data_IF_680873612047
#
_entry.id   IF_680873612047
#
_cell.length_a   1.000
_cell.length_b   1.000
_cell.length_c   1.000
_cell.angle_alpha   90.00
_cell.angle_beta   90.00
_cell.angle_gamma   90.00
#
_symmetry.space_group_name_H-M   'P 1'
#
loop_
_entity.id
_entity.type
_entity.pdbx_description
1 polymer ?
#
# COMPACT_ATOMS: atom_id res chain seq x y z
N UNK A 1 57.43 44.18 22.36
CA UNK A 1 58.31 42.90 23.70
C UNK A 1 56.61 42.06 23.66
N UNK A 2 56.78 40.97 23.50
CA UNK A 2 55.72 40.07 23.80
C UNK A 2 54.25 39.66 23.50
N UNK A 3 53.91 39.17 23.25
CA UNK A 3 53.06 38.22 22.46
C UNK A 3 51.75 37.87 23.77
N UNK A 4 50.40 38.09 22.73
CA UNK A 4 49.55 37.13 23.46
C UNK A 4 48.17 36.28 22.81
N UNK A 5 48.76 35.16 22.11
CA UNK A 5 47.58 34.51 21.29
C UNK A 5 46.39 34.32 22.65
N UNK A 6 45.03 34.38 21.72
CA UNK A 6 43.91 34.19 22.34
C UNK A 6 42.73 33.89 21.40
N UNK A 7 42.83 32.08 20.99
CA UNK A 7 42.33 31.33 20.09
C UNK A 7 40.60 31.43 20.20
N UNK A 8 39.95 31.54 19.35
CA UNK A 8 38.50 31.26 19.31
C UNK A 8 38.14 29.97 19.16
N UNK A 9 37.43 29.64 19.80
CA UNK A 9 36.57 28.32 20.45
C UNK A 9 35.23 28.71 19.02
N UNK A 10 35.28 27.58 18.52
CA UNK A 10 34.17 27.30 16.84
C UNK A 10 33.26 25.95 18.19
N UNK A 11 32.24 27.37 18.49
CA UNK A 11 30.94 26.17 19.04
C UNK A 11 30.28 25.38 17.70
N UNK A 12 30.70 24.17 17.34
CA UNK A 12 30.07 23.32 16.60
C UNK A 12 28.30 23.14 17.38
N UNK A 13 27.80 23.92 16.86
CA UNK A 13 26.35 23.99 17.16
C UNK A 13 25.86 22.69 16.68
N UNK A 14 25.32 21.84 16.99
CA UNK A 14 24.46 19.99 16.18
C UNK A 14 23.20 21.03 15.97
N UNK A 15 22.59 20.74 14.77
CA UNK A 15 21.48 20.96 14.05
C UNK A 15 21.06 19.87 14.28
N UNK A 16 20.04 19.70 15.75
CA UNK A 16 19.61 18.01 15.66
C UNK A 16 17.67 18.55 15.10
N UNK A 17 18.00 17.51 14.34
CA UNK A 17 16.59 17.18 13.47
C UNK A 17 15.58 16.98 14.63
N UNK A 18 14.98 18.26 14.99
CA UNK A 18 13.88 18.05 16.19
C UNK A 18 13.11 16.83 15.27
N UNK A 19 12.51 15.74 15.56
CA UNK A 19 11.35 15.00 15.51
C UNK A 19 10.34 16.07 15.54
N UNK A 20 9.52 15.91 14.52
CA UNK A 20 8.45 16.76 14.85
C UNK A 20 7.31 16.37 15.57
N UNK A 21 6.74 16.95 16.52
CA UNK A 21 5.51 16.17 17.49
C UNK A 21 4.52 15.67 16.69
N UNK A 22 4.08 14.39 16.86
CA UNK A 22 2.93 14.09 16.34
C UNK A 22 1.91 15.03 16.07
N UNK A 23 0.68 15.31 14.91
CA UNK A 23 0.16 16.42 15.03
C UNK A 23 -1.74 16.03 15.79
N UNK A 24 -2.14 17.12 15.99
CA UNK A 24 -3.06 16.66 17.38
C UNK A 24 -4.17 16.06 16.73
N UNK A 25 -4.32 15.68 15.47
CA UNK A 25 -5.43 14.87 15.06
C UNK A 25 -4.86 13.41 14.75
N UNK A 26 -3.79 13.04 15.41
CA UNK A 26 -3.47 11.15 15.03
C UNK A 26 -4.12 10.68 16.19
N UNK A 27 -4.72 11.61 16.79
CA UNK A 27 -5.84 10.80 18.00
C UNK A 27 -6.72 9.96 17.13
N UNK A 28 -7.32 10.51 16.42
CA UNK A 28 -8.56 10.42 15.86
C UNK A 28 -8.50 9.32 14.80
N UNK A 29 -7.26 8.78 14.24
CA UNK A 29 -7.15 8.58 13.56
C UNK A 29 -7.70 6.63 13.84
N UNK A 30 -8.14 5.97 12.92
CA UNK A 30 -8.52 4.74 12.62
C UNK A 30 -7.81 3.42 13.46
N UNK A 31 -8.73 2.72 14.82
CA UNK A 31 -8.07 1.62 15.73
C UNK A 31 -6.66 0.72 14.77
N UNK A 32 -5.57 0.42 15.32
CA UNK A 32 -4.63 -0.25 14.31
C UNK A 32 -5.02 -1.52 15.15
N UNK A 33 -5.79 -1.99 16.01
CA UNK A 33 -5.94 -2.89 16.83
C UNK A 33 -7.10 -3.88 15.87
N UNK A 34 -6.90 -4.66 15.11
CA UNK A 34 -7.67 -6.08 14.86
C UNK A 34 -9.19 -6.12 16.15
N UNK A 35 -10.23 -6.46 15.17
CA UNK A 35 -11.46 -6.44 16.11
C UNK A 35 -11.50 -8.14 16.30
N UNK A 36 -12.80 -8.88 16.87
CA UNK A 36 -12.71 -9.76 17.67
C UNK A 36 -13.41 -10.86 16.72
N UNK A 37 -14.00 -11.02 15.35
CA UNK A 37 -14.02 -12.01 14.11
C UNK A 37 -12.86 -12.61 14.08
N UNK A 38 -13.34 -13.86 13.87
CA UNK A 38 -12.31 -14.87 13.21
C UNK A 38 -11.79 -14.57 11.70
N UNK A 39 -10.24 -14.59 11.64
CA UNK A 39 -9.49 -14.43 10.54
C UNK A 39 -10.13 -15.15 9.55
N UNK A 40 -9.68 -14.46 7.89
CA UNK A 40 -10.50 -15.03 7.03
C UNK A 40 -10.08 -16.24 6.72
N UNK A 41 -10.67 -17.36 6.30
CA UNK A 41 -9.93 -18.72 4.82
C UNK A 41 -10.04 -18.41 4.15
N UNK A 42 -9.00 -19.32 3.60
CA UNK A 42 -8.75 -18.85 1.78
C UNK A 42 -9.74 -18.59 1.04
N UNK A 43 -9.78 -17.39 0.38
CA UNK A 43 -11.22 -17.17 -0.34
C UNK A 43 -10.50 -16.61 -1.64
N UNK A 44 -11.64 -17.07 -2.94
CA UNK A 44 -11.47 -15.88 -3.80
C UNK A 44 -12.92 -15.37 -4.15
N UNK A 45 -12.85 -13.99 -4.25
CA UNK A 45 -14.08 -13.20 -4.79
C UNK A 45 -13.89 -12.53 -6.27
N UNK A 46 -14.66 -13.23 -7.37
CA UNK A 46 -14.67 -13.13 -8.17
C UNK A 46 -15.91 -11.47 -8.77
N UNK A 47 -15.64 -10.64 -9.26
CA UNK A 47 -16.38 -9.27 -9.73
C UNK A 47 -16.13 -9.06 -11.01
N UNK A 48 -17.51 -9.47 -11.84
CA UNK A 48 -18.10 -8.49 -12.94
C UNK A 48 -18.31 -6.91 -12.61
N UNK A 49 -17.58 -6.48 -13.88
CA UNK A 49 -17.98 -5.25 -13.89
C UNK A 49 -18.97 -4.88 -15.37
N UNK A 50 -19.53 -3.97 -15.32
CA UNK A 50 -21.01 -3.78 -16.40
C UNK A 50 -20.93 -2.51 -16.37
N UNK A 51 -21.40 -1.90 -17.88
CA UNK A 51 -22.26 -1.06 -17.48
C UNK A 51 -23.51 -0.98 -17.40
N UNK A 52 -24.15 -0.96 -15.85
CA UNK A 52 -25.92 -0.98 -16.03
C UNK A 52 -26.04 -2.36 -16.36
N UNK A 53 -25.21 -3.41 -16.17
CA UNK A 53 -25.77 -4.91 -16.30
C UNK A 53 -25.44 -5.25 -17.84
N UNK A 54 -25.35 -4.53 -19.00
CA UNK A 54 -25.53 -4.79 -19.91
C UNK A 54 -24.54 -5.26 -21.18
N UNK A 55 -23.25 -4.56 -20.55
CA UNK A 55 -21.92 -4.60 -21.20
C UNK A 55 -21.11 -4.91 -20.22
N UNK A 56 -19.97 -5.84 -20.37
CA UNK A 56 -19.18 -6.09 -19.99
C UNK A 56 -18.09 -5.18 -19.82
N UNK A 57 -17.88 -4.57 -19.10
CA UNK A 57 -16.76 -3.61 -19.28
C UNK A 57 -15.24 -4.43 -18.34
N UNK A 58 -15.47 -5.14 -17.31
CA UNK A 58 -13.68 -5.73 -16.92
C UNK A 58 -14.41 -6.85 -15.78
N UNK A 59 -13.42 -7.17 -14.91
CA UNK A 59 -13.15 -7.83 -13.88
C UNK A 59 -12.25 -7.26 -13.16
N UNK A 60 -12.51 -7.66 -11.50
CA UNK A 60 -11.32 -7.64 -10.74
C UNK A 60 -11.64 -9.09 -9.98
N UNK A 61 -10.61 -9.76 -9.67
CA UNK A 61 -10.75 -10.59 -8.83
C UNK A 61 -9.64 -10.80 -7.59
N UNK A 62 -9.90 -10.65 -6.03
CA UNK A 62 -9.24 -10.86 -4.95
C UNK A 62 -9.59 -12.10 -4.45
N UNK A 63 -7.98 -12.65 -4.42
CA UNK A 63 -7.74 -13.72 -3.16
C UNK A 63 -6.81 -13.51 -1.98
N UNK A 64 -7.68 -13.94 -1.04
CA UNK A 64 -7.22 -13.99 0.28
C UNK A 64 -6.34 -15.12 0.65
N UNK A 65 -5.88 -15.59 1.53
CA UNK A 65 -4.69 -16.65 1.29
C UNK A 65 -4.15 -17.60 0.30
N UNK A 66 -3.66 -16.67 -0.09
CA UNK A 66 -3.17 -16.84 -1.70
C UNK A 66 -1.39 -17.79 -1.39
N UNK A 67 -1.08 -18.28 -2.87
CA UNK A 67 0.21 -19.16 -2.34
C UNK A 67 1.36 -18.02 -1.76
N UNK A 68 1.77 -18.66 -0.42
CA UNK A 68 2.80 -17.85 -0.03
C UNK A 68 2.18 -17.59 1.41
N UNK A 69 1.20 -17.59 1.97
CA UNK A 69 0.69 -18.04 3.01
C UNK A 69 1.26 -18.62 3.57
N UNK A 70 1.59 -17.91 5.13
CA UNK A 70 1.84 -19.10 6.35
C UNK A 70 1.21 -18.64 7.46
N UNK A 71 0.98 -19.28 8.38
CA UNK A 71 0.72 -19.36 10.00
C UNK A 71 1.02 -17.65 10.46
N UNK A 72 2.10 -16.68 10.19
CA UNK A 72 1.82 -15.67 10.63
C UNK A 72 2.18 -14.80 9.29
N UNK A 73 1.51 -14.75 8.15
CA UNK A 73 1.47 -14.04 6.98
C UNK A 73 -0.09 -14.50 6.46
N UNK A 74 -0.79 -13.25 5.68
CA UNK A 74 -1.62 -14.03 4.96
C UNK A 74 -0.97 -12.93 3.35
N UNK A 75 -0.98 -13.90 2.99
CA UNK A 75 -0.73 -13.44 0.99
C UNK A 75 -2.08 -13.38 0.24
N UNK A 76 -2.04 -12.03 -0.26
CA UNK A 76 -3.27 -11.79 -0.96
C UNK A 76 -2.65 -11.34 -2.45
N UNK A 77 -3.94 -11.36 -2.96
CA UNK A 77 -3.88 -10.82 -5.00
C UNK A 77 -4.46 -10.03 -5.08
N UNK A 78 -4.81 -9.22 -6.21
CA UNK A 78 -5.96 -8.58 -6.95
C UNK A 78 -5.74 -8.48 -8.09
N UNK A 79 -5.90 -8.85 -9.19
CA UNK A 79 -6.09 -8.72 -10.39
C UNK A 79 -7.08 -8.50 -11.05
N UNK A 80 -7.19 -7.80 -12.25
CA UNK A 80 -8.56 -7.59 -13.07
C UNK A 80 -7.74 -6.66 -14.08
N UNK A 81 -8.87 -6.38 -14.95
CA UNK A 81 -8.70 -5.29 -15.82
C UNK A 81 -10.31 -4.72 -16.79
N UNK A 82 -10.15 -3.92 -18.01
CA UNK A 82 -10.88 -3.47 -18.96
C UNK A 82 -11.26 -4.94 -19.78
N UNK A 83 -12.65 -5.32 -19.90
CA UNK A 83 -12.88 -6.31 -20.69
C UNK A 83 -13.58 -5.62 -22.30
N UNK A 84 -13.75 -6.61 -23.25
CA UNK A 84 -14.43 -6.03 -24.23
C UNK A 84 -14.12 -4.75 -25.15
N UNK A 85 -15.35 -3.68 -24.96
CA UNK A 85 -15.60 -2.60 -25.55
C UNK A 85 -15.17 -1.51 -24.72
N UNK A 86 -15.41 -1.94 -23.24
CA UNK A 86 -14.15 -1.03 -22.75
C UNK A 86 -12.78 -1.00 -22.68
N UNK A 87 -12.29 -1.87 -22.78
CA UNK A 87 -10.85 -2.54 -23.21
C UNK A 87 -10.28 -1.61 -24.19
N UNK A 88 -10.83 -1.38 -25.46
CA UNK A 88 -10.87 -0.40 -26.71
C UNK A 88 -10.65 1.16 -26.29
N UNK A 89 -11.94 1.66 -25.78
CA UNK A 89 -11.55 3.10 -25.03
C UNK A 89 -10.67 3.37 -24.33
N UNK A 90 -10.41 2.25 -23.02
CA UNK A 90 -9.40 2.69 -21.67
C UNK A 90 -8.86 0.98 -21.39
N UNK A 91 -7.90 0.40 -22.49
CA UNK A 91 -7.19 -0.54 -21.90
C UNK A 91 -6.33 -0.29 -20.49
N UNK A 92 -6.74 -1.38 -19.32
CA UNK A 92 -6.57 -1.46 -18.26
C UNK A 92 -6.07 -2.81 -17.47
N UNK A 93 -5.08 -3.20 -17.35
CA UNK A 93 -4.95 -4.44 -16.83
C UNK A 93 -4.10 -4.05 -15.25
N UNK A 94 -4.45 -5.23 -14.54
CA UNK A 94 -2.86 -5.16 -13.14
C UNK A 94 -2.88 -6.72 -12.71
N UNK A 95 -1.90 -6.29 -11.96
CA UNK A 95 -1.54 -7.62 -11.24
C UNK A 95 -1.16 -7.37 -9.97
N UNK A 96 -2.10 -7.25 -8.73
CA UNK A 96 -1.34 -7.06 -7.50
C UNK A 96 -0.92 -8.42 -6.03
N UNK A 97 -0.35 -8.05 -5.43
CA UNK A 97 -0.35 -8.82 -4.50
C UNK A 97 0.39 -8.16 -2.93
N UNK A 98 -0.03 -8.77 -1.93
CA UNK A 98 0.71 -7.87 -0.85
C UNK A 98 0.94 -9.12 0.07
N UNK A 99 1.17 -9.09 1.42
CA UNK A 99 2.00 -9.38 2.17
C UNK A 99 1.34 -9.22 3.88
N UNK A 100 0.13 -9.40 4.67
CA UNK A 100 -0.38 -8.62 5.62
C UNK A 100 0.18 -9.37 7.04
N UNK A 101 0.69 -9.26 8.04
CA UNK A 101 0.97 -9.93 9.35
C UNK A 101 -0.74 -10.52 9.93
N UNK A 102 -0.76 -11.65 10.22
CA UNK A 102 -1.67 -12.35 10.41
C UNK A 102 -2.52 -11.99 11.79
N UNK A 103 -1.60 -11.60 12.85
CA UNK A 103 -2.09 -11.10 14.11
C UNK A 103 -2.55 -9.77 14.07
N UNK A 104 -1.86 -8.55 13.69
CA UNK A 104 -2.38 -7.39 13.87
C UNK A 104 -2.62 -6.81 12.14
N UNK A 105 -2.99 -7.42 11.26
CA UNK A 105 -2.85 -6.77 9.86
C UNK A 105 -2.66 -5.85 8.99
N UNK A 106 -1.37 -5.39 9.79
CA UNK A 106 -0.69 -4.63 8.95
C UNK A 106 0.17 -4.86 7.80
N UNK A 107 0.31 -4.22 7.21
CA UNK A 107 0.75 -4.81 5.67
C UNK A 107 2.59 -4.75 6.07
N UNK A 108 3.19 -5.88 5.35
CA UNK A 108 4.30 -6.29 5.26
C UNK A 108 4.89 -5.15 4.32
N UNK A 109 4.72 -6.28 3.09
CA UNK A 109 4.85 -5.57 1.68
C UNK A 109 3.30 -5.60 0.71
N UNK A 110 3.49 -4.71 -0.52
CA UNK A 110 3.15 -4.84 -1.44
C UNK A 110 4.18 -4.50 -2.43
N UNK A 111 3.87 -5.55 -4.12
CA UNK A 111 3.93 -5.41 -5.31
C UNK A 111 2.71 -5.19 -6.15
N UNK A 112 2.54 -3.83 -6.97
CA UNK A 112 1.88 -4.16 -8.02
C UNK A 112 2.42 -3.64 -9.25
N UNK A 113 1.87 -4.14 -10.48
CA UNK A 113 2.22 -4.26 -11.94
C UNK A 113 0.84 -4.12 -12.76
N UNK A 114 0.81 -2.41 -13.48
CA UNK A 114 -0.35 -2.11 -13.66
C UNK A 114 0.41 -1.83 -15.30
N UNK A 115 -0.82 -1.75 -16.63
CA UNK A 115 -0.27 -1.50 -17.63
C UNK A 115 -1.68 -0.77 -18.00
N UNK A 116 -1.23 0.17 -18.70
CA UNK A 116 -2.40 0.84 -19.28
C UNK A 116 -2.31 1.81 -20.97
N UNK A 117 -2.98 1.88 -21.48
CA UNK A 117 -2.58 2.48 -22.61
C UNK A 117 -0.42 3.24 -23.34
N UNK A 118 -0.65 4.22 -21.80
CA UNK A 118 0.39 4.89 -22.07
C UNK A 118 1.73 4.58 -21.70
N UNK A 119 1.55 3.40 -20.55
CA UNK A 119 3.15 3.05 -19.82
C UNK A 119 2.46 1.67 -18.84
N UNK A 120 3.16 1.13 -18.95
CA UNK A 120 3.23 -0.09 -17.78
C UNK A 120 4.16 0.53 -16.25
N UNK A 121 3.49 0.47 -15.17
CA UNK A 121 4.55 1.05 -14.14
C UNK A 121 3.77 -0.61 -12.99
N UNK A 122 5.44 -0.26 -12.77
CA UNK A 122 5.31 -1.78 -11.32
C UNK A 122 5.75 -0.78 -10.47
N UNK A 123 5.48 -0.51 -9.54
CA UNK A 123 5.07 -0.37 -7.50
C UNK A 123 5.36 -1.39 -6.75
N UNK A 124 6.53 -1.28 -5.95
CA UNK A 124 6.83 -1.94 -4.53
C UNK A 124 6.76 -0.93 -3.40
N UNK A 125 6.32 -1.50 -2.32
CA UNK A 125 5.93 -0.97 -0.87
C UNK A 125 6.48 -2.07 -0.42
N UNK A 126 7.43 -1.56 0.78
CA UNK A 126 7.84 -2.10 2.14
C UNK A 126 7.50 -1.36 3.53
N UNK A 127 6.43 -2.13 4.12
CA UNK A 127 6.23 -1.25 5.64
C UNK A 127 7.19 -1.74 6.36
N UNK A 128 7.45 -0.60 7.34
CA UNK A 128 8.13 -0.61 8.81
C UNK A 128 7.92 0.19 9.55
N UNK A 129 7.81 -0.40 11.11
CA UNK A 129 7.12 0.81 11.93
C UNK A 129 7.35 1.89 12.11
N UNK A 130 8.55 2.41 11.65
CA UNK A 130 8.45 3.96 11.13
C UNK A 130 8.99 4.66 9.46
N UNK A 131 8.86 3.90 8.45
CA UNK A 131 8.60 4.48 7.56
C UNK A 131 7.97 3.55 6.34
N UNK A 132 7.89 4.05 5.18
CA UNK A 132 7.18 3.34 4.40
C UNK A 132 7.98 3.79 2.99
N UNK A 133 8.62 2.35 2.41
CA UNK A 133 9.64 2.60 0.90
C UNK A 133 8.81 2.57 0.08
N UNK A 134 8.59 2.85 -0.41
CA UNK A 134 8.23 2.76 -1.96
C UNK A 134 9.33 2.88 -3.22
N UNK A 135 9.80 1.90 -4.41
CA UNK A 135 10.02 2.10 -5.54
C UNK A 135 8.84 1.92 -6.80
N UNK A 136 8.80 2.64 -7.74
CA UNK A 136 8.18 3.00 -8.60
C UNK A 136 8.99 2.94 -9.93
N UNK A 137 8.42 1.88 -11.02
CA UNK A 137 9.64 1.72 -12.26
C UNK A 137 8.18 2.20 -13.35
N UNK A 138 7.95 3.08 -13.87
CA UNK A 138 7.47 3.58 -14.78
C UNK A 138 7.82 3.30 -16.19
N UNK A 139 7.28 2.20 -17.64
CA UNK A 139 8.12 2.12 -18.48
C UNK A 139 6.96 2.92 -19.55
N UNK A 140 6.85 3.70 -19.99
CA UNK A 140 6.06 4.50 -21.17
C UNK A 140 6.59 3.95 -22.66
N UNK A 141 5.39 3.47 -23.52
CA UNK A 141 5.47 2.42 -24.36
C UNK A 141 5.82 2.80 -25.65
N UNK A 142 5.78 4.51 -25.70
CA UNK A 142 6.45 5.26 -26.93
C UNK A 142 7.97 5.34 -27.09
N UNK A 143 8.67 5.47 -25.76
CA UNK A 143 10.17 5.48 -25.38
C UNK A 143 10.71 4.08 -25.11
N UNK A 144 9.95 2.80 -24.25
CA UNK A 144 10.46 2.07 -23.66
C UNK A 144 11.62 2.01 -22.55
N UNK A 145 11.74 3.15 -22.09
CA UNK A 145 13.03 3.71 -21.02
C UNK A 145 12.32 3.59 -19.59
N UNK A 146 13.33 2.91 -18.82
CA UNK A 146 12.85 3.17 -17.39
C UNK A 146 12.91 4.14 -16.45
N UNK A 147 11.73 4.88 -16.19
CA UNK A 147 11.77 5.64 -15.67
C UNK A 147 11.52 5.58 -13.74
N UNK A 148 12.78 5.40 -12.55
CA UNK A 148 12.89 5.02 -11.72
C UNK A 148 12.68 6.15 -10.52
N UNK A 149 11.44 6.12 -9.58
CA UNK A 149 11.18 6.76 -8.50
C UNK A 149 11.33 6.24 -6.94
N UNK A 150 12.34 6.65 -6.51
CA UNK A 150 12.57 5.85 -4.90
C UNK A 150 11.87 7.10 -4.14
N UNK A 151 10.77 6.38 -3.23
CA UNK A 151 10.18 7.75 -2.31
C UNK A 151 10.15 6.76 -0.49
N UNK A 152 10.52 7.32 0.19
CA UNK A 152 10.64 7.09 1.83
C UNK A 152 9.45 8.06 2.14
N UNK A 153 8.40 7.59 3.15
CA UNK A 153 7.17 8.17 3.82
C UNK A 153 7.76 8.15 5.55
N UNK A 154 8.28 9.10 5.90
CA UNK A 154 8.45 8.94 7.43
C UNK A 154 7.33 9.18 8.47
N UNK A 155 6.35 7.90 7.98
CA UNK A 155 4.98 7.82 8.66
C UNK A 155 4.21 6.47 8.46
N UNK A 156 4.23 6.34 9.75
CA UNK A 156 3.47 4.49 9.98
C UNK A 156 2.90 4.11 11.42
N UNK A 157 2.19 3.83 11.20
CA UNK A 157 1.69 2.27 10.41
C UNK A 157 0.74 3.49 9.19
N UNK A 158 0.63 2.56 8.02
CA UNK A 158 0.46 3.00 6.87
C UNK A 158 -0.29 1.53 6.08
N UNK A 159 -1.89 1.41 5.57
CA UNK A 159 -2.62 0.62 5.90
C UNK A 159 -2.41 0.56 4.35
N UNK A 160 -2.42 -0.97 3.42
CA UNK A 160 -2.78 -0.91 2.38
C UNK A 160 -4.19 -1.05 1.71
N UNK A 161 -4.35 -1.41 0.96
CA UNK A 161 -6.00 -2.18 0.26
C UNK A 161 -6.10 -3.49 0.60
N UNK A 162 -5.34 -4.40 1.02
CA UNK A 162 -5.78 -5.64 1.76
C UNK A 162 -5.61 -5.70 3.27
N UNK A 163 -4.90 -5.14 3.82
CA UNK A 163 -4.74 -4.99 5.09
C UNK A 163 -6.21 -4.19 5.70
N UNK A 164 -6.44 -2.95 5.19
CA UNK A 164 -7.62 -2.29 5.83
C UNK A 164 -8.42 -2.65 5.08
N UNK A 165 -9.30 -3.53 4.45
CA UNK A 165 -10.27 -4.55 4.04
C UNK A 165 -10.20 -5.78 5.24
N UNK A 166 -9.09 -6.63 5.98
CA UNK A 166 -8.90 -7.15 6.66
C UNK A 166 -9.25 -6.51 7.88
N UNK A 167 -8.71 -5.34 8.18
CA UNK A 167 -8.69 -4.56 9.72
C UNK A 167 -10.41 -3.96 9.56
N UNK A 168 -11.08 -4.03 8.33
CA UNK A 168 -12.56 -3.68 8.79
C UNK A 168 -13.31 -4.75 8.93
N UNK A 169 -13.07 -5.88 7.81
CA UNK A 169 -13.74 -7.15 8.30
C UNK A 169 -13.95 -7.85 9.58
N UNK A 170 -12.95 -7.34 10.42
CA UNK A 170 -12.44 -7.87 11.48
C UNK A 170 -13.06 -7.22 12.96
N UNK A 171 -13.80 -6.60 12.90
CA UNK A 171 -14.29 -5.70 13.57
C UNK A 171 -16.45 -6.12 13.40
N UNK A 172 -16.69 -5.63 14.67
CA UNK A 172 -18.36 -6.18 14.58
C UNK A 172 -18.87 -5.03 13.85
N UNK A 173 -20.00 -5.15 12.90
CA UNK A 173 -21.03 -4.07 12.62
C UNK A 173 -21.83 -3.99 13.36
N UNK A 174 -22.02 -2.23 13.62
CA UNK A 174 -23.23 -2.30 15.06
C UNK A 174 -24.74 -2.92 14.18
N UNK A 175 -25.32 -3.18 15.16
CA UNK A 175 -26.43 -4.02 15.12
C UNK A 175 -27.70 -3.29 14.15
N UNK A 176 -27.81 -4.05 12.91
CA UNK A 176 -28.21 -3.70 12.18
C UNK A 176 -27.58 -3.20 10.53
N UNK A 177 -26.21 -3.73 10.60
CA UNK A 177 -25.47 -3.94 9.01
C UNK A 177 -25.55 -5.80 8.78
N UNK A 178 -25.28 -6.22 7.59
CA UNK A 178 -25.52 -7.34 7.09
C UNK A 178 -24.12 -7.46 6.10
N UNK A 179 -23.41 -8.72 6.71
CA UNK A 179 -22.14 -8.76 5.29
C UNK A 179 -23.34 -9.42 4.28
#
# INVERSE_FOLDING_TARGET
MKQLIASALAVMGSCGISASAAPSWFSDLSTTVPGKHQGIATQKLHYSLSWKGQLQAGHVTFVFGAKGSTNDIIAAQCYGGSQGFAAKLFPYQFDMSGKINRTNLLPISMHCNETDREETQVTRVQYSPSKVAVKEISRPHDTGKDEIKNINFAFSPVFDAFSVMLLIRSHELATGDTI
#
